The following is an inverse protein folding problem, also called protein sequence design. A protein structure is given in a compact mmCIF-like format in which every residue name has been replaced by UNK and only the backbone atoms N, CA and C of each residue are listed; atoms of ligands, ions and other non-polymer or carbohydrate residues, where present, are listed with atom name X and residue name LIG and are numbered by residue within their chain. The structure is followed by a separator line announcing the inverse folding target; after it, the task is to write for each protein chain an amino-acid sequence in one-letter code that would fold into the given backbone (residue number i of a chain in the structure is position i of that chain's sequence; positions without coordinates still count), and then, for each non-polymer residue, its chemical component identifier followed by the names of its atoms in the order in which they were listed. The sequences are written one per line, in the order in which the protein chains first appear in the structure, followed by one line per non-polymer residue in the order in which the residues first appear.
data_IF_113293366022
#
_entry.id   IF_113293366022
#
_cell.length_a   1.000
_cell.length_b   1.000
_cell.length_c   1.000
_cell.angle_alpha   90.00
_cell.angle_beta   90.00
_cell.angle_gamma   90.00
#
_symmetry.space_group_name_H-M   'P 1'
#
loop_
_entity.id
_entity.type
_entity.pdbx_description
1 polymer ?
#
# COMPACT_ATOMS: atom_id res chain seq x y z
N UNK A 1 0.21 4.61 -10.05
CA UNK A 1 0.75 5.11 -10.55
C UNK A 1 1.14 5.05 -12.10
N UNK A 2 1.19 5.97 -13.21
CA UNK A 2 1.61 5.65 -14.51
C UNK A 2 3.38 5.29 -14.28
N UNK A 3 3.84 6.07 -13.62
CA UNK A 3 5.13 6.71 -13.41
C UNK A 3 5.52 6.45 -11.38
N UNK A 4 7.27 5.51 -11.72
CA UNK A 4 7.51 6.28 -9.93
C UNK A 4 7.59 7.07 -9.75
N UNK A 5 8.48 8.63 -10.76
CA UNK A 5 7.85 10.09 -10.47
C UNK A 5 6.71 10.32 -9.71
N UNK A 6 5.82 10.23 -10.03
CA UNK A 6 4.24 10.22 -9.82
C UNK A 6 3.68 9.07 -8.95
N UNK A 7 4.18 8.61 -8.29
CA UNK A 7 3.54 7.38 -7.18
C UNK A 7 3.30 8.44 -5.93
N UNK A 8 2.12 8.21 -5.65
CA UNK A 8 1.21 8.55 -4.68
C UNK A 8 2.21 7.56 -3.50
N UNK A 9 2.21 9.15 -2.33
CA UNK A 9 2.90 8.45 -0.99
C UNK A 9 1.95 8.63 0.03
N UNK A 10 1.68 7.36 0.68
CA UNK A 10 0.46 7.39 1.68
C UNK A 10 0.57 9.00 2.70
N UNK A 11 2.12 9.08 2.86
CA UNK A 11 2.40 10.45 4.07
C UNK A 11 1.56 12.19 3.26
N UNK A 12 1.57 12.21 2.28
CA UNK A 12 1.23 13.32 1.53
C UNK A 12 -0.12 13.28 1.63
N UNK A 13 -1.06 12.15 1.83
CA UNK A 13 -2.18 11.87 1.88
C UNK A 13 -2.91 12.02 3.50
N UNK A 14 -2.00 12.56 4.44
CA UNK A 14 -2.00 12.91 6.00
C UNK A 14 -2.63 14.64 6.44
N UNK A 15 -2.80 15.33 7.44
CA UNK A 15 -2.96 16.28 7.65
C UNK A 15 -4.14 16.90 7.40
N UNK A 16 -4.00 18.03 7.83
CA UNK A 16 -5.21 19.15 7.30
C UNK A 16 -5.15 19.12 5.57
N UNK A 17 -6.40 18.86 5.01
CA UNK A 17 -6.66 18.84 3.74
C UNK A 17 -6.20 20.00 2.79
N UNK A 18 -6.88 21.14 3.35
CA UNK A 18 -5.94 22.34 2.40
C UNK A 18 -4.25 22.36 2.19
N UNK A 19 -3.50 21.40 2.66
CA UNK A 19 -2.19 21.30 2.46
C UNK A 19 -1.96 20.55 1.88
N UNK A 20 -2.48 19.39 1.35
CA UNK A 20 -2.22 18.10 0.70
C UNK A 20 -1.80 18.47 -0.49
N UNK A 21 -0.74 17.95 -1.11
CA UNK A 21 -0.44 18.25 -2.46
C UNK A 21 -1.54 17.29 -3.61
N UNK A 22 -2.06 18.40 -4.34
CA UNK A 22 -2.86 17.47 -5.55
C UNK A 22 -1.84 16.76 -6.28
N UNK A 23 -2.10 15.87 -6.98
CA UNK A 23 -1.31 14.75 -7.69
C UNK A 23 -2.93 14.47 -9.34
N UNK A 24 -1.91 14.56 -10.80
CA UNK A 24 -2.44 13.82 -11.32
C UNK A 24 -2.56 12.83 -11.32
N UNK A 25 -3.67 12.44 -11.69
CA UNK A 25 -4.26 10.92 -11.43
C UNK A 25 -4.41 10.12 -13.38
N UNK A 26 -3.87 9.56 -13.66
CA UNK A 26 -3.88 8.48 -14.89
C UNK A 26 -5.31 8.09 -15.32
N UNK A 27 -6.30 8.19 -15.31
CA UNK A 27 -7.40 8.94 -15.24
C UNK A 27 -8.32 9.85 -16.24
N UNK A 28 -7.07 11.08 -16.21
CA UNK A 28 -7.28 12.49 -16.39
C UNK A 28 -8.00 13.09 -15.70
N UNK A 29 -7.59 13.49 -14.53
CA UNK A 29 -7.97 14.28 -13.74
C UNK A 29 -6.88 14.93 -12.27
N UNK A 30 -7.27 15.58 -11.81
CA UNK A 30 -6.15 15.83 -10.60
C UNK A 30 -7.02 15.51 -9.42
N UNK A 31 -6.45 14.33 -8.24
CA UNK A 31 -6.75 14.21 -6.91
C UNK A 31 -6.26 15.11 -6.17
N UNK A 32 -7.16 15.63 -4.92
CA UNK A 32 -6.89 16.34 -3.88
C UNK A 32 -6.57 15.89 -2.66
N UNK A 33 -6.13 14.61 -3.00
CA UNK A 33 -5.74 13.14 -1.60
C UNK A 33 -6.68 14.08 -0.24
N UNK A 34 -7.91 14.78 -1.02
CA UNK A 34 -9.39 14.53 0.30
C UNK A 34 -9.56 13.11 1.38
N UNK A 35 -9.72 12.63 0.35
CA UNK A 35 -9.24 11.03 0.81
C UNK A 35 -8.04 10.24 1.08
N UNK A 36 -7.33 10.39 1.87
CA UNK A 36 -6.00 9.77 2.51
C UNK A 36 -6.82 8.30 2.96
N UNK A 37 -5.00 8.35 3.12
CA UNK A 37 -4.36 6.39 4.09
C UNK A 37 -5.52 6.60 5.47
N UNK A 38 -5.57 7.54 6.00
CA UNK A 38 -6.60 8.28 7.51
C UNK A 38 -8.17 7.90 7.48
N UNK A 39 -8.36 8.39 6.38
CA UNK A 39 -9.97 8.52 6.30
C UNK A 39 -10.57 7.70 5.78
N UNK A 40 -9.93 6.63 4.45
CA UNK A 40 -9.89 5.23 4.34
C UNK A 40 -9.66 4.41 5.48
N UNK A 41 -9.10 4.26 6.56
CA UNK A 41 -8.44 3.28 7.37
C UNK A 41 -10.12 3.68 8.69
N UNK A 42 -10.62 5.45 8.79
CA UNK A 42 -11.84 5.61 9.35
C UNK A 42 -13.54 5.32 8.37
N UNK A 43 -12.59 5.35 7.72
CA UNK A 43 -14.49 4.69 6.39
C UNK A 43 -14.31 3.23 6.86
N UNK A 44 -13.35 2.20 6.73
CA UNK A 44 -13.41 0.58 7.03
C UNK A 44 -14.16 0.76 8.49
N UNK A 45 -13.25 1.46 9.64
CA UNK A 45 -14.16 1.37 10.63
C UNK A 45 -15.47 1.80 11.24
N UNK A 46 -16.31 2.56 10.26
CA UNK A 46 -17.26 3.08 10.27
C UNK A 46 -18.11 2.59 9.35
N UNK A 47 -18.04 1.14 8.25
CA UNK A 47 -18.70 0.41 7.78
C UNK A 47 -18.66 -0.83 8.05
N UNK A 48 -18.20 -0.97 9.49
CA UNK A 48 -17.64 -2.30 10.21
C UNK A 48 -16.56 -3.29 9.16
N UNK A 49 -15.95 -2.44 8.43
CA UNK A 49 -15.05 -3.56 7.04
C UNK A 49 -13.41 -3.56 7.62
N UNK A 50 -13.38 -4.66 6.80
CA UNK A 50 -11.88 -4.57 7.39
C UNK A 50 -10.93 -4.32 6.33
N UNK A 51 -9.72 -3.40 7.17
CA UNK A 51 -9.13 -2.79 5.69
C UNK A 51 -8.12 -3.61 5.15
N UNK A 52 -7.82 -2.89 4.02
CA UNK A 52 -6.98 -3.76 3.08
C UNK A 52 -5.56 -2.64 2.59
N UNK A 53 -4.39 -2.84 3.13
CA UNK A 53 -3.56 -1.85 2.24
C UNK A 53 -2.87 -1.78 1.73
N UNK A 54 -2.98 -1.30 0.03
CA UNK A 54 -1.70 -1.96 -0.56
C UNK A 54 -0.60 -1.00 -0.87
N UNK A 55 0.52 -1.48 -1.21
CA UNK A 55 1.65 -1.15 -1.05
C UNK A 55 2.36 -0.82 -2.59
N UNK A 56 3.04 0.42 -2.42
CA UNK A 56 4.12 0.28 -4.05
C UNK A 56 5.12 -0.45 -4.17
N UNK A 57 5.39 -1.15 -4.49
CA UNK A 57 6.72 -2.57 -4.46
C UNK A 57 7.67 -1.78 -5.29
N UNK A 58 7.48 -0.66 -5.52
CA UNK A 58 8.93 0.23 -5.98
C UNK A 58 8.30 -0.26 -7.79
N UNK A 59 6.94 -0.21 -8.57
CA UNK A 59 6.61 -0.69 -9.84
C UNK A 59 5.88 0.03 -9.82
N UNK A 60 5.85 0.54 -10.67
CA UNK A 60 3.99 1.04 -11.38
C UNK A 60 3.33 -0.24 -12.33
N UNK A 61 1.86 -0.02 -12.23
CA UNK A 61 1.17 -0.91 -13.07
C UNK A 61 1.76 -1.40 -14.33
N UNK A 62 1.97 -2.33 -14.40
CA UNK A 62 2.40 -3.26 -15.76
C UNK A 62 2.00 -3.00 -17.16
N UNK A 63 0.22 -3.08 -16.76
CA UNK A 63 -0.58 -2.62 -18.10
C UNK A 63 -0.59 -1.10 -18.27
N UNK A 64 0.11 -0.24 -17.84
CA UNK A 64 0.45 1.15 -17.82
C UNK A 64 2.03 0.76 -18.76
N UNK A 65 2.34 0.91 -17.93
CA UNK A 65 4.28 0.60 -18.74
C UNK A 65 5.33 -0.05 -18.35
N UNK A 66 5.23 -0.44 -16.53
CA UNK A 66 5.94 -1.04 -16.31
C UNK A 66 7.04 -0.31 -15.26
N UNK A 67 7.19 0.94 -15.52
CA UNK A 67 8.06 1.75 -14.90
C UNK A 67 8.62 1.40 -13.23
N UNK A 68 9.92 1.22 -13.15
CA UNK A 68 9.78 0.57 -11.68
C UNK A 68 11.59 1.22 -11.13
N UNK A 69 11.68 1.53 -9.83
CA UNK A 69 12.89 2.04 -9.44
C UNK A 69 14.36 0.82 -9.08
N UNK A 70 15.15 1.18 -9.31
CA UNK A 70 16.28 0.28 -9.59
C UNK A 70 16.07 -0.56 -7.99
N UNK A 71 16.39 -2.09 -7.86
CA UNK A 71 16.64 -2.70 -6.63
C UNK A 71 17.45 -2.19 -5.56
N UNK A 72 18.28 -1.90 -5.69
CA UNK A 72 19.30 -0.73 -4.33
C UNK A 72 18.67 0.52 -3.97
N UNK A 73 17.49 1.01 -4.58
CA UNK A 73 16.33 2.34 -4.38
C UNK A 73 15.54 1.11 -3.57
N UNK A 74 15.05 0.14 -3.02
CA UNK A 74 13.97 -0.37 -2.60
C UNK A 74 13.14 -0.24 -1.33
N UNK A 75 14.51 -0.59 -0.56
CA UNK A 75 14.40 0.08 0.59
C UNK A 75 13.77 0.49 1.35
N UNK A 76 13.92 2.19 0.80
CA UNK A 76 12.52 3.61 0.79
C UNK A 76 11.33 3.14 0.90
N UNK A 77 11.48 2.06 0.28
CA UNK A 77 9.80 1.90 -0.03
C UNK A 77 9.17 0.77 0.43
N UNK A 78 10.63 -0.03 1.46
CA UNK A 78 9.86 -1.06 1.86
C UNK A 78 9.53 -0.50 3.45
N UNK A 79 11.05 0.08 3.60
CA UNK A 79 10.53 1.41 5.10
C UNK A 79 9.17 2.20 5.14
N UNK A 80 8.68 2.58 3.83
CA UNK A 80 7.69 3.17 3.87
C UNK A 80 6.32 2.60 4.04
N UNK A 81 6.37 1.24 3.49
CA UNK A 81 5.31 0.28 3.27
C UNK A 81 5.08 -0.23 5.54
N UNK A 82 6.49 0.06 6.00
CA UNK A 82 6.16 -0.31 7.02
C UNK A 82 5.82 0.36 8.06
N UNK A 83 6.12 1.98 7.44
CA UNK A 83 5.58 2.80 8.21
C UNK A 83 4.25 3.19 8.04
N UNK A 84 3.50 2.75 6.79
CA UNK A 84 2.36 2.86 6.73
C UNK A 84 1.66 1.47 7.80
N UNK A 85 2.01 0.57 8.05
CA UNK A 85 1.87 -0.39 8.85
C UNK A 85 1.80 -0.58 9.85
N UNK A 86 2.57 0.64 10.25
CA UNK A 86 2.71 1.04 11.92
C UNK A 86 1.76 1.87 12.09
N UNK A 87 1.44 3.39 11.12
CA UNK A 87 0.82 4.22 10.96
C UNK A 87 -0.74 3.37 11.49
N UNK A 88 -1.34 2.23 11.01
CA UNK A 88 -2.29 1.72 10.96
C UNK A 88 -2.73 0.90 12.37
N UNK A 89 -1.48 0.29 12.86
CA UNK A 89 -1.53 -0.86 14.13
C UNK A 89 -0.80 -0.69 15.31
N UNK A 90 0.40 0.38 14.98
CA UNK A 90 1.37 0.93 15.91
C UNK A 90 0.63 1.33 17.22
N UNK A 91 0.93 1.16 18.26
CA UNK A 91 0.88 1.43 19.83
C UNK A 91 1.32 3.55 19.96
N UNK A 92 0.26 4.04 20.19
CA UNK A 92 0.09 5.47 20.02
C UNK A 92 1.85 6.15 20.50
N UNK A 93 2.63 5.34 20.95
CA UNK A 93 4.09 5.81 21.85
C UNK A 93 4.91 5.06 20.26
N UNK A 94 4.71 4.45 19.36
CA UNK A 94 5.45 4.09 18.59
C UNK A 94 5.15 5.83 17.54
N UNK A 95 6.56 6.20 16.49
CA UNK A 95 6.24 6.85 15.47
C UNK A 95 5.42 7.40 15.16
N UNK A 96 4.68 6.24 14.26
CA UNK A 96 3.47 6.39 13.28
C UNK A 96 2.23 6.08 14.05
N UNK A 97 2.39 5.36 15.14
CA UNK A 97 0.79 5.50 16.12
C UNK A 97 1.13 6.18 16.45
N UNK A 98 1.89 7.28 17.12
CA UNK A 98 1.58 8.89 17.51
C UNK A 98 1.18 9.83 16.56
N UNK A 99 1.76 10.25 15.61
CA UNK A 99 0.44 10.57 14.28
C UNK A 99 -0.73 10.41 13.48
N UNK A 100 -0.68 8.66 14.61
CA UNK A 100 -2.12 8.36 14.00
C UNK A 100 -3.16 9.38 15.01
N UNK A 101 -2.54 9.14 16.72
CA UNK A 101 -3.30 9.54 17.55
C UNK A 101 -3.36 11.04 17.52
N UNK A 102 -2.52 12.33 16.77
CA UNK A 102 -2.73 13.39 16.68
C UNK A 102 -3.71 13.29 15.84
N UNK A 103 -3.53 12.65 14.61
CA UNK A 103 -4.61 12.75 13.51
C UNK A 103 -6.50 12.10 14.46
N UNK A 104 -6.64 12.14 15.34
CA UNK A 104 -7.59 12.13 16.24
C UNK A 104 -8.23 10.67 16.49
N UNK A 105 -7.18 9.43 16.19
CA UNK A 105 -7.88 8.31 16.33
C UNK A 105 -6.14 7.40 17.02
N UNK A 106 -6.65 7.42 18.27
CA UNK A 106 -5.17 6.74 19.04
C UNK A 106 -5.55 5.53 18.93
N UNK A 107 -6.56 4.68 19.15
CA UNK A 107 -6.72 3.09 18.90
C UNK A 107 -6.30 2.78 17.90
N UNK A 108 -5.32 1.92 17.83
CA UNK A 108 -5.13 1.09 16.04
C UNK A 108 -6.52 0.29 15.63
N UNK A 109 -6.23 0.65 13.93
CA UNK A 109 -7.14 -0.15 13.32
C UNK A 109 -6.98 -1.23 13.10
N UNK A 110 -8.14 -2.57 12.79
CA UNK A 110 -7.60 -3.54 12.36
C UNK A 110 -7.15 -3.94 11.08
N UNK A 111 -6.43 -3.69 10.90
CA UNK A 111 -5.32 -3.98 9.39
C UNK A 111 -4.46 -5.56 9.78
N UNK A 112 -5.03 -6.28 9.05
CA UNK A 112 -4.75 -7.70 8.38
C UNK A 112 -4.11 -7.91 7.08
N UNK A 113 -4.38 -7.01 6.04
CA UNK A 113 -4.37 -7.41 5.09
C UNK A 113 -3.25 -6.56 4.06
N UNK A 114 -2.17 -6.50 3.52
CA UNK A 114 -1.24 -5.71 2.90
C UNK A 114 -1.00 -6.43 1.60
N UNK A 115 -1.85 -5.49 0.31
CA UNK A 115 -1.23 -5.76 -0.89
C UNK A 115 0.13 -5.28 -1.20
N UNK A 116 1.01 -6.33 -1.52
CA UNK A 116 2.40 -6.04 -2.05
C UNK A 116 2.24 -5.61 -3.42
N UNK A 117 1.90 -4.13 -4.04
CA UNK A 117 2.06 -3.84 -5.13
C UNK A 117 0.37 -4.03 -5.73
N UNK A 118 0.57 -3.51 -7.35
CA UNK A 118 -0.66 -3.56 -8.41
C UNK A 118 -0.85 -3.87 -9.46
N UNK A 119 -1.39 -5.03 -10.10
CA UNK A 119 -1.09 -5.85 -11.60
C UNK A 119 0.59 -5.19 -11.42
N UNK A 120 0.88 -6.06 -11.11
CA UNK A 120 2.83 -6.54 -10.63
C UNK A 120 2.71 -7.86 -11.15
N UNK A 121 3.97 -7.74 -12.10
CA UNK A 121 3.83 -9.94 -12.48
C UNK A 121 5.52 -9.84 -12.77
N UNK A 122 5.90 -11.37 -13.14
CA UNK A 122 7.09 -11.96 -13.24
C UNK A 122 8.56 -11.28 -12.52
N UNK A 123 9.86 -11.51 -13.32
CA UNK A 123 10.80 -11.80 -11.82
C UNK A 123 11.53 -10.44 -11.18
N UNK A 124 10.94 -9.42 -11.84
CA UNK A 124 11.44 -8.07 -11.04
C UNK A 124 10.20 -7.59 -9.87
N UNK A 125 9.38 -8.41 -10.20
CA UNK A 125 8.11 -7.98 -8.77
C UNK A 125 8.75 -9.51 -8.25
N UNK A 126 8.62 -10.16 -8.92
CA UNK A 126 8.90 -11.34 -7.73
C UNK A 126 10.14 -11.06 -6.69
N UNK A 127 11.07 -10.64 -7.21
CA UNK A 127 12.35 -10.20 -6.21
C UNK A 127 11.68 -8.96 -5.27
N UNK A 128 11.03 -8.58 -6.02
CA UNK A 128 10.35 -7.43 -4.78
C UNK A 128 9.61 -7.79 -3.85
N UNK A 129 8.63 -8.90 -4.40
CA UNK A 129 7.58 -9.42 -3.50
C UNK A 129 8.72 -9.99 -2.49
N UNK A 130 9.36 -10.52 -2.53
CA UNK A 130 10.35 -11.52 -1.36
C UNK A 130 10.83 -10.85 -0.79
N UNK A 131 11.43 -9.26 -0.71
CA UNK A 131 12.32 -8.41 0.29
C UNK A 131 10.64 -7.96 0.73
N UNK A 132 9.84 -7.32 0.83
CA UNK A 132 8.91 -7.32 1.22
C UNK A 132 8.33 -8.02 2.00
N UNK A 133 8.23 -9.37 1.81
CA UNK A 133 7.52 -10.25 2.40
C UNK A 133 8.15 -10.93 3.68
N UNK A 134 9.70 -10.40 3.31
CA UNK A 134 10.66 -10.97 4.16
C UNK A 134 10.64 -9.56 5.54
N UNK A 135 10.56 -8.41 5.10
CA UNK A 135 10.79 -7.23 5.90
C UNK A 135 9.51 -7.25 6.58
N UNK A 136 8.49 -7.47 6.05
CA UNK A 136 6.90 -7.27 7.03
C UNK A 136 6.64 -8.65 7.46
N UNK A 137 6.89 -9.58 7.24
CA UNK A 137 6.88 -11.09 8.09
C UNK A 137 7.50 -10.90 9.13
N UNK A 138 8.93 -10.09 9.11
CA UNK A 138 9.72 -10.11 10.42
C UNK A 138 9.46 -9.19 11.34
N UNK A 139 8.82 -8.25 11.17
CA UNK A 139 7.85 -7.34 12.02
C UNK A 139 6.61 -7.18 12.36
N UNK A 140 5.59 -8.06 11.23
CA UNK A 140 4.17 -8.40 11.37
C UNK A 140 4.04 -9.60 11.15
N UNK A 141 4.02 -10.15 11.71
CA UNK A 141 3.75 -12.26 11.47
C UNK A 141 2.70 -12.16 11.59
N UNK A 142 1.76 -11.35 11.88
CA UNK A 142 0.42 -11.84 11.68
C UNK A 142 -0.37 -11.08 10.66
N UNK A 143 0.26 -10.02 9.87
CA UNK A 143 0.03 -9.71 8.65
C UNK A 143 -0.06 -10.61 7.18
N UNK A 144 -1.58 -10.95 6.82
CA UNK A 144 -1.68 -11.65 5.60
C UNK A 144 -1.03 -10.79 4.39
N UNK A 145 -0.45 -11.43 3.38
CA UNK A 145 0.36 -10.61 2.54
C UNK A 145 -0.83 -10.93 1.16
N UNK A 146 -0.70 -10.47 0.38
CA UNK A 146 -1.28 -10.20 -1.04
C UNK A 146 -0.72 -10.35 -1.93
N UNK A 147 -0.24 -11.48 -3.07
CA UNK A 147 0.39 -11.10 -4.17
C UNK A 147 -0.32 -11.02 -5.31
N UNK A 148 0.23 -9.95 -6.09
CA UNK A 148 -0.48 -9.60 -7.74
C UNK A 148 -0.48 -10.58 -8.58
N UNK A 149 0.54 -11.43 -8.48
CA UNK A 149 0.52 -12.73 -9.72
C UNK A 149 1.39 -13.89 -8.71
N UNK A 150 1.10 -14.89 -9.64
CA UNK A 150 2.07 -15.71 -8.40
C UNK A 150 2.92 -16.04 -8.47
N UNK A 151 3.84 -16.02 -7.62
CA UNK A 151 5.60 -15.90 -7.12
C UNK A 151 5.85 -17.29 -6.53
N UNK A 152 7.03 -17.37 -6.75
CA UNK A 152 7.61 -18.57 -5.96
C UNK A 152 8.65 -18.71 -4.72
N UNK A 153 9.57 -17.48 -4.60
CA UNK A 153 10.48 -17.06 -3.70
C UNK A 153 9.68 -17.05 -2.34
N UNK A 154 8.33 -16.78 -2.04
CA UNK A 154 7.89 -17.02 -0.88
C UNK A 154 6.59 -17.82 -1.12
N UNK A 155 5.68 -17.29 0.53
CA UNK A 155 4.40 -17.96 0.58
C UNK A 155 3.72 -17.40 0.24
N UNK A 156 2.68 -17.52 -0.40
CA UNK A 156 1.39 -16.32 -0.64
C UNK A 156 0.43 -17.14 0.25
N UNK A 157 -0.52 -15.76 1.06
CA UNK A 157 -1.22 -15.65 2.17
C UNK A 157 -2.77 -15.86 1.11
N UNK A 158 -2.70 -14.69 -0.14
CA UNK A 158 -3.77 -14.55 -0.60
C UNK A 158 -3.14 -14.29 -2.10
N UNK A 159 -3.33 -14.75 -3.09
CA UNK A 159 -3.59 -13.93 -4.98
C UNK A 159 -4.41 -12.97 -4.77
N UNK A 160 -4.20 -12.13 -5.37
CA UNK A 160 -5.04 -11.45 -6.27
C UNK A 160 -5.35 -11.85 -7.78
N UNK A 161 -6.31 -12.01 -8.45
CA UNK A 161 -6.24 -11.97 -9.60
C UNK A 161 -7.18 -11.00 -10.14
N UNK A 162 -6.86 -10.19 -11.68
CA UNK A 162 -7.44 -9.51 -11.98
C UNK A 162 -8.16 -9.93 -13.15
N UNK A 163 -9.52 -9.90 -13.37
CA UNK A 163 -10.15 -10.49 -14.59
C UNK A 163 -11.00 -9.49 -15.20
N UNK A 164 -11.29 -9.19 -16.59
CA UNK A 164 -12.11 -8.01 -17.20
C UNK A 164 -12.65 -8.77 -18.53
N UNK A 165 -13.64 -9.74 -18.00
CA UNK A 165 -14.61 -10.33 -19.19
C UNK A 165 -16.29 -10.20 -18.89
N UNK A 166 -17.21 -10.89 -19.81
CA UNK A 166 -18.64 -11.10 -19.31
C UNK A 166 -18.99 -11.84 -18.82
N UNK A 167 -20.19 -11.48 -17.94
CA UNK A 167 -20.60 -12.08 -16.81
C UNK A 167 -20.94 -13.67 -16.94
N UNK A 168 -20.82 -13.95 -17.96
CA UNK A 168 -20.92 -15.68 -18.49
C UNK A 168 -19.35 -16.64 -18.25
N UNK A 169 -18.35 -15.91 -18.42
CA UNK A 169 -16.72 -15.95 -18.47
C UNK A 169 -16.48 -17.05 -17.15
#
# INVERSE_FOLDING_TARGET
GDRMRNALRWRDTLGDVAERPARWCVWNYTSTQGLGLHEYLLMCKDLGAEPMLVVNCGMACQYRNGDHIPLNELDEWIEDALAAIEYAIGPPTSKWGALRAKNGHPEPFPLRFVSIGNENWGPLYEERYARFYDAIKARYPQIQLIATAPVKSRPIDILDEHYYSTPEW
#
